data_IF_930741955345
#
_entry.id   IF_930741955345
#
_cell.length_a   1.000
_cell.length_b   1.000
_cell.length_c   1.000
_cell.angle_alpha   90.00
_cell.angle_beta   90.00
_cell.angle_gamma   90.00
#
_symmetry.space_group_name_H-M   'P 1'
#
loop_
_entity.id
_entity.type
_entity.pdbx_description
1 polymer ?
#
# COMPACT_ATOMS: atom_id res chain seq x y z
N UNK A 1 17.32 -6.75 -5.06
CA UNK A 1 16.85 -5.86 -4.33
C UNK A 1 17.38 -5.88 -3.48
N UNK A 2 18.50 -5.26 -2.86
CA UNK A 2 19.26 -5.14 -1.31
C UNK A 2 18.31 -5.09 -0.12
N UNK A 3 17.91 -6.32 0.41
CA UNK A 3 17.55 -6.30 1.71
C UNK A 3 18.21 -5.32 2.76
N UNK A 4 19.12 -4.44 2.83
CA UNK A 4 20.06 -4.30 3.66
C UNK A 4 18.95 -3.49 4.86
N UNK A 5 18.22 -2.71 4.37
CA UNK A 5 17.50 -1.82 5.20
C UNK A 5 16.44 -2.73 5.92
N UNK A 6 16.36 -3.79 5.66
CA UNK A 6 14.89 -4.67 6.28
C UNK A 6 15.95 -4.70 7.63
N UNK A 7 16.90 -5.59 8.11
CA UNK A 7 17.10 -5.86 8.89
C UNK A 7 17.24 -4.87 10.25
N UNK A 8 17.26 -3.47 9.86
CA UNK A 8 16.73 -2.17 11.12
C UNK A 8 15.74 -2.26 11.11
N UNK A 9 14.75 -2.57 10.76
CA UNK A 9 12.98 -3.00 10.99
C UNK A 9 12.64 -4.14 11.53
N UNK A 10 13.42 -5.12 11.70
CA UNK A 10 13.30 -6.57 11.95
C UNK A 10 12.33 -7.52 10.64
N UNK A 11 12.55 -6.91 9.96
CA UNK A 11 11.55 -6.70 8.53
C UNK A 11 12.28 -8.33 8.25
N UNK A 12 11.51 -9.46 7.33
CA UNK A 12 11.44 -10.19 6.54
C UNK A 12 11.55 -10.26 5.13
N UNK A 13 12.18 -10.66 3.97
CA UNK A 13 11.18 -9.93 2.53
C UNK A 13 10.47 -11.06 2.69
N UNK A 14 9.22 -10.51 1.90
CA UNK A 14 8.12 -11.20 1.17
C UNK A 14 7.16 -11.42 2.54
N UNK A 15 6.89 -10.96 3.96
CA UNK A 15 6.59 -11.60 4.66
C UNK A 15 5.55 -10.51 5.97
N UNK A 16 5.80 -9.26 5.09
CA UNK A 16 5.58 -8.11 5.43
C UNK A 16 3.96 -7.57 4.54
N UNK A 17 3.11 -7.07 4.80
CA UNK A 17 2.53 -6.16 3.57
C UNK A 17 2.78 -4.72 4.36
N UNK A 18 2.93 -3.82 3.27
CA UNK A 18 3.28 -2.71 3.37
C UNK A 18 2.31 -1.46 2.49
N UNK A 19 1.74 -0.43 3.48
CA UNK A 19 1.11 1.00 3.10
C UNK A 19 1.94 1.92 3.14
N UNK A 20 1.93 2.78 2.59
CA UNK A 20 2.47 4.47 2.13
C UNK A 20 1.54 4.95 2.42
N UNK A 21 1.12 6.22 2.55
CA UNK A 21 0.47 7.44 2.01
C UNK A 21 0.09 8.14 3.45
N UNK A 22 -0.66 9.87 3.18
CA UNK A 22 -0.87 10.44 4.57
C UNK A 22 -2.08 10.06 5.23
N UNK A 23 -1.87 10.11 6.65
CA UNK A 23 -2.68 9.52 8.30
C UNK A 23 -3.69 10.56 7.93
N UNK A 24 -5.00 10.13 7.18
CA UNK A 24 -6.27 10.62 7.12
C UNK A 24 -6.83 10.02 6.79
N UNK A 25 -8.56 10.28 7.40
CA UNK A 25 -9.67 9.38 7.31
C UNK A 25 -9.85 8.85 5.57
N UNK A 26 -9.68 9.50 4.79
CA UNK A 26 -10.02 8.93 3.43
C UNK A 26 -9.25 8.04 3.04
N UNK A 27 -8.13 7.96 3.95
CA UNK A 27 -6.95 6.65 3.48
C UNK A 27 -7.37 5.68 4.42
N UNK A 28 -8.29 5.88 4.92
CA UNK A 28 -9.02 4.19 5.64
C UNK A 28 -7.91 3.53 6.36
N UNK A 29 -6.94 4.30 7.47
CA UNK A 29 -5.96 4.45 8.11
C UNK A 29 -6.76 3.12 9.50
N UNK A 30 -7.62 3.62 9.53
CA UNK A 30 -8.25 2.96 10.76
C UNK A 30 -8.74 1.39 10.19
N UNK A 31 -9.12 1.61 9.13
CA UNK A 31 -9.93 -0.05 8.69
C UNK A 31 -8.37 -0.96 8.42
N UNK A 32 -7.18 0.13 8.08
CA UNK A 32 -6.12 -1.39 7.67
C UNK A 32 -5.88 -1.96 8.88
N UNK A 33 -5.20 -0.56 9.91
CA UNK A 33 -4.67 -1.03 11.42
C UNK A 33 -5.81 -2.29 12.15
N UNK A 34 -7.19 -1.86 11.98
CA UNK A 34 -7.82 -2.82 12.75
C UNK A 34 -7.99 -4.11 12.12
N UNK A 35 -7.59 -4.24 10.80
CA UNK A 35 -7.63 -6.00 9.94
C UNK A 35 -6.03 -6.31 10.35
N UNK A 36 -5.46 -5.69 10.73
CA UNK A 36 -3.77 -6.05 11.17
C UNK A 36 -3.65 -6.55 12.44
N UNK A 37 -4.54 -5.96 12.88
CA UNK A 37 -4.40 -6.07 14.82
C UNK A 37 -4.47 -7.44 15.38
N UNK A 38 -3.49 -7.87 16.16
CA UNK A 38 -3.43 -9.24 16.47
C UNK A 38 -3.43 -10.22 15.41
N UNK A 39 -3.40 -9.97 13.83
CA UNK A 39 -3.83 -10.84 13.29
C UNK A 39 -2.94 -12.09 13.19
N UNK A 40 -1.59 -12.32 13.56
CA UNK A 40 -0.40 -12.58 13.21
C UNK A 40 0.12 -12.18 11.61
N UNK A 41 -0.15 -11.00 11.46
CA UNK A 41 0.61 -10.56 10.06
C UNK A 41 0.94 -9.38 10.28
N UNK A 42 2.45 -9.24 9.41
CA UNK A 42 3.05 -7.95 9.91
C UNK A 42 3.10 -7.39 8.82
N UNK A 43 2.33 -5.86 9.10
CA UNK A 43 2.13 -4.45 8.04
C UNK A 43 3.68 -3.71 9.12
N UNK A 44 3.71 -3.13 8.07
CA UNK A 44 4.68 -1.65 8.14
C UNK A 44 3.30 -0.42 7.10
N UNK A 45 3.36 0.72 8.16
CA UNK A 45 2.73 1.76 7.64
C UNK A 45 3.12 2.67 8.03
N UNK A 46 3.78 3.53 6.82
CA UNK A 46 4.65 4.72 7.07
C UNK A 46 3.51 5.57 6.24
N UNK A 47 4.19 7.23 7.21
CA UNK A 47 2.90 8.01 7.42
C UNK A 47 3.50 8.85 8.04
N UNK A 48 2.63 10.35 7.74
CA UNK A 48 3.45 10.93 9.24
C UNK A 48 1.95 11.37 10.34
N UNK A 49 2.42 10.77 11.06
CA UNK A 49 1.29 10.30 12.32
C UNK A 49 0.94 11.55 13.43
N UNK A 50 2.09 11.87 13.81
CA UNK A 50 2.04 13.33 14.21
C UNK A 50 1.27 14.44 13.56
N UNK A 51 0.70 14.82 12.46
CA UNK A 51 0.21 15.46 12.19
C UNK A 51 -1.22 16.05 12.27
N UNK A 52 -2.02 15.22 12.42
CA UNK A 52 -3.33 15.12 12.47
C UNK A 52 -3.79 14.50 13.89
N UNK A 53 -4.87 14.91 14.46
CA UNK A 53 -5.32 14.29 16.15
C UNK A 53 -6.05 12.83 15.56
N UNK A 54 -6.22 12.65 14.68
CA UNK A 54 -6.95 11.23 13.94
C UNK A 54 -5.38 10.59 14.05
N UNK A 55 -3.86 10.92 13.42
CA UNK A 55 -2.84 9.70 13.04
C UNK A 55 -2.55 9.70 14.96
N UNK A 56 -2.25 10.64 16.06
CA UNK A 56 -1.78 10.63 16.84
C UNK A 56 -2.78 9.41 17.98
N UNK A 57 -3.84 9.88 17.76
CA UNK A 57 -5.07 8.81 18.16
C UNK A 57 -4.49 7.19 17.45
N UNK A 58 -4.64 7.04 16.55
CA UNK A 58 -4.24 5.54 15.67
C UNK A 58 -3.03 5.37 16.60
N UNK A 59 -1.98 5.74 16.15
CA UNK A 59 -0.64 5.80 16.63
C UNK A 59 -0.59 5.56 18.28
N UNK A 60 -1.07 6.32 18.89
CA UNK A 60 -1.89 5.85 20.37
C UNK A 60 -1.82 4.65 20.60
N UNK A 61 -2.94 4.07 19.92
CA UNK A 61 -3.49 2.93 19.61
C UNK A 61 -2.85 1.40 19.69
N UNK A 62 -2.14 1.50 18.30
CA UNK A 62 -1.72 0.45 17.50
C UNK A 62 0.11 0.46 17.82
N UNK A 63 0.71 1.45 18.34
CA UNK A 63 2.05 1.24 18.33
C UNK A 63 2.93 -0.06 19.06
N UNK A 64 2.06 -0.59 20.28
CA UNK A 64 2.56 -1.80 21.00
C UNK A 64 1.97 -2.68 20.22
N UNK A 65 0.66 -2.81 18.83
CA UNK A 65 0.53 -4.32 18.56
C UNK A 65 1.83 -5.07 18.16
N UNK A 66 2.38 -6.56 18.45
CA UNK A 66 3.18 -6.69 17.98
C UNK A 66 3.07 -6.96 16.36
N UNK A 67 2.11 -7.08 15.25
CA UNK A 67 1.59 -7.11 14.23
C UNK A 67 1.76 -5.84 13.52
N UNK A 68 1.79 -4.86 13.92
CA UNK A 68 1.69 -3.54 13.47
C UNK A 68 3.28 -2.79 13.46
N UNK A 69 3.90 -2.27 12.91
CA UNK A 69 5.14 -1.31 12.90
C UNK A 69 4.86 -0.18 12.15
N UNK A 70 4.78 0.75 12.64
CA UNK A 70 3.86 2.39 13.05
C UNK A 70 5.41 3.28 12.69
N UNK A 71 6.11 3.82 11.30
CA UNK A 71 7.25 4.48 10.77
C UNK A 71 6.31 5.87 10.58
N UNK A 72 7.30 6.74 10.66
CA UNK A 72 7.29 8.72 10.37
C UNK A 72 7.41 8.52 8.81
N UNK A 73 7.25 9.39 8.07
CA UNK A 73 7.09 9.74 6.49
C UNK A 73 9.15 9.31 6.49
N UNK A 74 9.25 8.55 5.26
CA UNK A 74 10.62 8.32 5.03
C UNK A 74 11.03 9.14 3.86
N UNK A 75 12.31 9.83 3.74
CA UNK A 75 12.27 11.03 2.61
C UNK A 75 13.48 10.18 1.94
N UNK A 76 14.35 9.04 2.80
CA UNK A 76 15.35 8.35 2.45
C UNK A 76 14.35 7.42 0.55
N UNK A 77 14.90 8.04 -0.46
CA UNK A 77 14.39 7.06 -0.99
C UNK A 77 15.23 5.85 -1.19
N UNK A 78 16.26 5.33 -0.93
CA UNK A 78 16.69 4.15 -1.40
C UNK A 78 16.07 3.34 0.13
N UNK A 79 15.69 3.58 1.45
CA UNK A 79 15.28 2.56 2.36
C UNK A 79 13.73 2.59 1.86
N UNK A 80 12.95 4.03 1.43
CA UNK A 80 11.83 3.81 1.01
C UNK A 80 11.51 2.33 -0.11
N UNK A 81 12.50 2.72 -1.23
CA UNK A 81 11.91 1.45 -2.09
C UNK A 81 12.43 0.14 -1.49
N UNK A 82 13.58 0.21 -0.42
CA UNK A 82 13.83 -1.46 -0.19
C UNK A 82 12.87 -1.97 0.63
N UNK A 83 12.48 -1.22 1.67
CA UNK A 83 11.06 -1.50 1.96
C UNK A 83 9.73 -2.02 1.37
N UNK A 84 9.36 -0.55 0.16
CA UNK A 84 8.41 -1.49 -0.75
C UNK A 84 8.84 -2.55 -1.61
N UNK A 85 9.92 -2.52 -1.98
CA UNK A 85 10.19 -3.57 -3.40
C UNK A 85 10.43 -4.98 -2.88
N UNK A 86 10.66 -5.44 -1.09
CA UNK A 86 10.80 -6.61 -0.25
C UNK A 86 9.51 -6.55 0.64
N UNK A 87 8.48 -6.17 0.09
CA UNK A 87 7.50 -6.63 0.65
C UNK A 87 6.70 -7.46 0.48
N UNK A 88 5.59 -8.39 0.59
CA UNK A 88 4.78 -9.58 0.26
C UNK A 88 3.02 -9.04 -0.43
N UNK A 89 2.94 -8.00 -0.03
CA UNK A 89 1.29 -7.28 -0.34
C UNK A 89 1.56 -5.79 -0.09
N UNK A 90 0.64 -4.65 -1.07
CA UNK A 90 0.47 -3.90 -0.89
C UNK A 90 -0.48 -3.59 -0.23
N UNK A 91 -1.44 -2.87 0.58
CA UNK A 91 -2.48 -2.49 1.16
C UNK A 91 -2.54 -0.61 0.61
N UNK A 92 -3.61 -0.97 -0.09
CA UNK A 92 -4.48 0.77 -0.91
C UNK A 92 -5.52 1.24 0.36
N UNK A 93 -5.65 1.94 1.19
CA UNK A 93 -6.89 2.36 1.27
C UNK A 93 -7.61 3.68 1.07
N UNK A 94 -7.08 4.34 0.26
CA UNK A 94 -7.21 5.34 -0.13
C UNK A 94 -9.00 5.31 -0.72
N UNK A 95 -9.78 6.10 -0.58
CA UNK A 95 -11.32 6.37 -1.27
C UNK A 95 -11.51 7.44 -1.74
N UNK A 96 -10.57 8.78 -1.98
CA UNK A 96 -11.10 9.56 -2.32
C UNK A 96 -10.28 10.12 -3.95
N UNK A 97 -11.02 10.80 -4.39
CA UNK A 97 -10.64 11.54 -5.80
C UNK A 97 -10.48 10.17 -6.44
N UNK A 98 -9.23 10.43 -7.37
CA UNK A 98 -8.87 9.76 -8.93
C UNK A 98 -7.92 9.13 -9.09
N UNK A 99 -6.65 8.81 -10.12
CA UNK A 99 -5.77 8.43 -9.94
C UNK A 99 -4.60 8.37 -9.35
N UNK A 100 -4.22 7.23 -7.73
CA UNK A 100 -3.56 8.18 -7.17
C UNK A 100 -2.20 7.50 -7.29
N UNK A 101 -1.22 8.38 -7.31
CA UNK A 101 0.16 8.01 -7.56
C UNK A 101 1.01 7.04 -7.02
N UNK A 102 0.54 7.21 -5.39
CA UNK A 102 1.19 5.80 -4.37
C UNK A 102 0.59 4.43 -5.16
N UNK A 103 -0.65 4.08 -5.67
CA UNK A 103 -0.74 2.91 -5.93
C UNK A 103 -0.31 2.60 -7.58
N UNK A 104 -0.30 3.67 -8.07
CA UNK A 104 0.85 3.33 -9.40
C UNK A 104 2.00 3.23 -9.28
N UNK A 105 2.82 3.57 -8.21
CA UNK A 105 3.86 3.12 -7.68
C UNK A 105 3.95 1.70 -7.12
N UNK A 106 3.28 1.43 -6.32
CA UNK A 106 3.13 0.02 -5.84
C UNK A 106 3.45 -0.65 -6.74
N UNK A 107 1.85 -0.35 -8.04
CA UNK A 107 2.17 -1.74 -9.05
C UNK A 107 3.17 -1.99 -9.91
N UNK A 108 4.17 -1.03 -9.96
CA UNK A 108 5.33 -1.17 -10.38
C UNK A 108 6.58 -2.19 -9.77
N UNK A 109 5.88 -2.67 -8.38
CA UNK A 109 6.70 -3.52 -7.98
C UNK A 109 6.04 -4.96 -8.01
N UNK A 110 5.55 -4.86 -8.40
CA UNK A 110 4.67 -6.65 -8.93
C UNK A 110 4.13 -7.12 -7.71
N UNK A 111 3.50 -6.81 -6.81
CA UNK A 111 3.23 -7.46 -5.47
C UNK A 111 1.73 -6.96 -5.76
N UNK A 112 1.16 -8.20 -5.16
CA UNK A 112 -0.19 -8.44 -5.05
C UNK A 112 -0.91 -7.24 -4.29
N UNK A 113 -1.62 -6.23 -4.86
CA UNK A 113 -2.21 -5.27 -3.62
C UNK A 113 -4.02 -5.73 -3.73
N UNK A 114 -4.03 -4.77 -2.65
CA UNK A 114 -5.49 -5.00 -1.78
C UNK A 114 -5.82 -3.47 -2.17
N UNK A 115 -6.74 -3.32 -2.54
CA UNK A 115 -7.04 -1.69 -2.63
C UNK A 115 -8.34 -1.57 -2.17
N UNK A 116 -8.94 -0.10 -1.60
CA UNK A 116 -10.23 0.04 -0.70
C UNK A 116 -10.89 0.09 -2.02
N UNK A 117 -12.40 -0.96 -1.71
CA UNK A 117 -13.58 -0.89 -2.80
C UNK A 117 -14.16 0.40 -3.43
N UNK A 118 -13.25 1.23 -4.73
CA UNK A 118 -13.60 2.20 -5.03
C UNK A 118 -13.65 2.24 -6.69
N UNK A 119 -14.57 3.05 -7.54
CA UNK A 119 -14.13 3.13 -9.09
C UNK A 119 -12.83 3.35 -9.12
N UNK A 120 -12.25 4.64 -8.54
CA UNK A 120 -10.89 5.20 -9.07
C UNK A 120 -9.99 4.31 -8.97
N UNK A 121 -9.86 3.10 -7.37
CA UNK A 121 -9.15 1.92 -7.30
C UNK A 121 -8.87 0.83 -8.72
N UNK A 122 -10.54 0.90 -8.89
CA UNK A 122 -10.88 -0.65 -9.77
C UNK A 122 -10.49 -0.48 -10.92
N UNK A 123 -10.53 1.02 -11.46
CA UNK A 123 -10.00 1.70 -12.86
C UNK A 123 -8.44 1.72 -13.10
N UNK A 124 -8.11 2.16 -12.10
CA UNK A 124 -6.55 2.25 -11.88
C UNK A 124 -5.56 0.44 -11.88
N UNK A 125 -6.19 -0.06 -11.60
CA UNK A 125 -6.02 -1.51 -11.49
C UNK A 125 -6.28 -2.61 -12.71
N UNK A 126 -7.50 -1.71 -13.83
CA UNK A 126 -8.48 -2.73 -14.37
C UNK A 126 -8.84 -3.62 -13.68
N UNK A 127 -9.29 -3.73 -12.61
CA UNK A 127 -10.23 -5.03 -11.68
C UNK A 127 -9.37 -5.99 -11.63
N UNK A 128 -8.17 -5.84 -11.69
CA UNK A 128 -7.04 -6.61 -11.32
C UNK A 128 -6.45 -6.98 -9.98
N UNK A 129 -6.75 -5.71 -9.57
CA UNK A 129 -6.33 -6.04 -7.86
C UNK A 129 -7.58 -6.43 -6.97
N UNK A 130 -6.98 -7.11 -5.71
CA UNK A 130 -8.18 -7.28 -4.96
C UNK A 130 -8.30 -6.25 -3.81
N UNK A 131 -10.78 -6.47 -3.58
CA UNK A 131 -10.61 -5.36 -3.28
C UNK A 131 -11.45 -5.67 -2.05
N UNK A 132 -11.59 -4.30 -0.73
CA UNK A 132 -11.67 -4.52 0.74
C UNK A 132 -13.03 -3.52 0.81
N UNK A 133 -13.83 -3.42 1.64
CA UNK A 133 -14.72 -2.41 2.41
C UNK A 133 -14.99 -1.92 3.78
N UNK A 134 -14.49 -3.03 4.22
CA UNK A 134 -13.87 -3.01 5.41
C UNK A 134 -13.04 -3.74 6.36
N UNK A 135 -12.67 -3.89 7.35
CA UNK A 135 -11.81 -4.37 8.21
C UNK A 135 -11.26 -6.03 8.18
N UNK A 136 -13.17 -6.46 8.14
CA UNK A 136 -13.08 -8.01 7.95
C UNK A 136 -13.15 -8.55 6.74
N UNK A 137 -13.33 -7.94 5.04
CA UNK A 137 -13.17 -8.39 3.77
C UNK A 137 -11.50 -8.24 4.05
N UNK A 138 -10.96 -7.06 5.01
CA UNK A 138 -9.39 -6.96 4.44
C UNK A 138 -8.42 -8.24 4.93
N UNK A 139 -9.36 -8.59 6.71
CA UNK A 139 -8.88 -10.09 6.83
C UNK A 139 -9.11 -11.36 5.90
N UNK A 140 -10.11 -11.03 5.39
CA UNK A 140 -10.77 -12.76 4.44
C UNK A 140 -9.45 -12.67 3.45
N UNK A 141 -9.05 -11.59 2.81
CA UNK A 141 -8.12 -11.07 1.97
C UNK A 141 -6.56 -11.47 2.31
N UNK A 142 -6.32 -11.43 3.63
CA UNK A 142 -5.20 -11.33 4.28
C UNK A 142 -4.94 -12.95 4.49
N UNK A 143 -5.84 -13.66 4.78
CA UNK A 143 -5.64 -15.06 4.77
C UNK A 143 -5.60 -15.64 3.51
N UNK A 144 -6.05 -15.40 2.33
CA UNK A 144 -5.85 -16.19 1.19
C UNK A 144 -4.16 -16.40 0.59
N UNK A 145 -4.03 -17.72 0.17
CA UNK A 145 -2.90 -17.98 -0.20
C UNK A 145 -2.16 -17.80 -1.43
N UNK A 146 -3.57 -17.44 -2.41
CA UNK A 146 -3.34 -17.49 -3.52
C UNK A 146 -3.06 -16.34 -4.44
N UNK A 147 -2.75 -15.12 -3.44
CA UNK A 147 -2.74 -13.74 -4.02
C UNK A 147 -1.43 -13.73 -4.58
N UNK A 148 -1.51 -12.82 -5.91
CA UNK A 148 -0.63 -12.89 -7.10
C UNK A 148 -0.58 -11.26 -7.53
N UNK A 149 0.43 -10.74 -8.10
CA UNK A 149 0.78 -9.37 -8.42
C UNK A 149 1.02 -9.46 -9.69
N UNK A 150 0.83 -10.03 -10.49
CA UNK A 150 1.82 -10.03 -12.24
C UNK A 150 0.82 -9.01 -12.94
N UNK A 151 -0.40 -9.23 -12.73
CA UNK A 151 -1.20 -8.41 -13.51
C UNK A 151 -0.67 -6.50 -13.27
N UNK A 152 -0.64 -6.81 -11.92
CA UNK A 152 -0.46 -5.49 -11.61
C UNK A 152 0.86 -4.38 -12.10
N UNK A 153 1.81 -4.95 -12.56
CA UNK A 153 3.24 -4.39 -13.36
C UNK A 153 2.73 -4.51 -14.47
N UNK A 154 2.33 -5.52 -15.29
CA UNK A 154 2.09 -5.30 -16.76
C UNK A 154 1.02 -3.98 -16.93
N UNK A 155 0.19 -3.77 -16.17
CA UNK A 155 -0.62 -3.05 -16.21
C UNK A 155 -0.27 -1.71 -16.07
N UNK A 156 1.00 -0.91 -15.16
CA UNK A 156 1.77 -0.15 -14.99
C UNK A 156 2.69 0.40 -15.78
N UNK A 157 2.99 -1.00 -16.92
CA UNK A 157 4.31 -0.89 -17.75
C UNK A 157 3.51 -0.47 -19.04
N UNK A 158 2.12 -0.94 -19.20
CA UNK A 158 1.40 -0.58 -20.41
C UNK A 158 0.74 0.54 -20.53
N UNK A 159 0.26 1.47 -19.05
CA UNK A 159 -0.39 2.35 -19.25
C UNK A 159 -0.14 3.77 -18.18
N UNK A 160 1.10 3.66 -17.60
CA UNK A 160 1.20 4.70 -16.67
C UNK A 160 3.07 4.93 -16.81
N UNK A 161 3.60 4.69 -18.13
CA UNK A 161 4.76 5.06 -18.63
C UNK A 161 4.98 6.43 -19.03
N UNK A 162 6.02 7.09 -18.94
CA UNK A 162 5.78 8.46 -19.33
C UNK A 162 5.93 8.37 -20.83
N UNK A 163 5.92 7.04 -21.39
CA UNK A 163 5.89 7.14 -22.92
C UNK A 163 4.60 7.16 -23.75
N UNK A 164 4.07 6.28 -22.22
CA UNK A 164 2.50 6.22 -22.84
C UNK A 164 1.71 7.63 -22.52
N UNK A 165 1.87 8.05 -21.84
CA UNK A 165 1.19 9.68 -21.11
C UNK A 165 1.58 10.44 -22.30
N UNK A 166 2.34 11.01 -22.70
CA UNK A 166 3.11 11.53 -23.12
C UNK A 166 2.13 11.54 -25.00
N UNK A 167 2.42 10.10 -25.53
CA UNK A 167 1.38 9.74 -26.75
C UNK A 167 0.41 10.07 -26.78
N UNK A 168 -0.81 10.34 -25.57
CA UNK A 168 -1.96 10.44 -25.35
C UNK A 168 -2.26 12.27 -25.76
N UNK A 169 -1.35 12.84 -24.79
CA UNK A 169 -1.32 14.04 -24.69
C UNK A 169 -1.19 14.60 -26.25
N UNK A 170 0.18 14.25 -26.97
CA UNK A 170 0.25 14.35 -28.09
C UNK A 170 -0.73 13.82 -29.35
N UNK A 171 -1.72 13.41 -28.80
CA UNK A 171 -3.18 12.94 -29.60
C UNK A 171 -4.37 13.82 -29.58
N UNK A 172 -4.10 14.17 -28.55
CA UNK A 172 -5.14 15.35 -28.33
C UNK A 172 -4.92 17.06 -28.74
N UNK A 173 -3.75 17.16 -29.50
CA UNK A 173 -3.55 18.43 -29.71
C UNK A 173 -2.85 18.41 -31.72
#
# INVERSE_FOLDING_TARGET
VQAKHLATYGLTPGRYAITVCRIEPENNCHVTLEAFAHSGKKLVFIGNWDRSAYGRDLKSRYRNDPDILLLDAIYDLDILYSLRANAGIYIHGHSAGGTNPSLVEAMFFGHPIIAYDVVYNRETTRNQAYYFADAESLRKLLARPDLDGDAMKRIAEEEYTWKHISSQYCELY
#
